data_IF_594206847781
#
_entry.id   IF_594206847781
#
_cell.length_a   1.000
_cell.length_b   1.000
_cell.length_c   1.000
_cell.angle_alpha   90.00
_cell.angle_beta   90.00
_cell.angle_gamma   90.00
#
_symmetry.space_group_name_H-M   'P 1'
#
loop_
_entity.id
_entity.type
_entity.pdbx_description
1 polymer ?
#
# COMPACT_ATOMS: atom_id res chain seq x y z
N UNK A 1 12.97 -66.58 -29.42
CA UNK A 1 14.15 -66.14 -30.59
C UNK A 1 13.02 -64.35 -30.09
N UNK A 2 13.49 -63.57 -29.21
CA UNK A 2 14.74 -63.11 -29.40
C UNK A 2 14.85 -61.38 -28.13
N UNK A 3 15.57 -61.58 -27.56
CA UNK A 3 15.87 -60.54 -26.56
C UNK A 3 15.70 -59.21 -26.58
N UNK A 4 15.25 -58.53 -25.62
CA UNK A 4 15.75 -57.14 -24.93
C UNK A 4 16.27 -57.18 -23.93
N UNK A 5 17.02 -57.07 -23.42
CA UNK A 5 17.83 -57.21 -22.08
C UNK A 5 17.37 -55.64 -21.56
N UNK A 6 16.81 -55.35 -20.64
CA UNK A 6 17.60 -54.75 -19.28
C UNK A 6 17.91 -53.08 -19.79
N UNK A 7 17.78 -52.20 -19.87
CA UNK A 7 18.34 -50.80 -19.35
C UNK A 7 17.12 -50.10 -18.12
N UNK A 8 17.97 -50.43 -16.92
CA UNK A 8 17.60 -49.10 -15.79
C UNK A 8 18.31 -48.47 -16.10
N UNK A 9 17.92 -47.11 -17.05
CA UNK A 9 18.86 -45.82 -16.70
C UNK A 9 18.49 -44.58 -15.82
N UNK A 10 18.55 -44.51 -15.11
CA UNK A 10 18.35 -43.18 -14.50
C UNK A 10 17.70 -41.46 -14.46
N UNK A 11 17.34 -41.82 -13.29
CA UNK A 11 17.16 -40.15 -13.29
C UNK A 11 16.93 -39.04 -13.98
N UNK A 12 15.07 -38.75 -13.15
CA UNK A 12 15.43 -37.45 -13.42
C UNK A 12 13.89 -37.19 -12.38
N UNK A 13 14.07 -36.96 -10.82
CA UNK A 13 13.05 -36.33 -10.22
C UNK A 13 12.65 -34.94 -10.45
N UNK A 14 11.70 -35.12 -11.46
CA UNK A 14 10.80 -33.51 -11.83
C UNK A 14 10.02 -33.01 -11.08
N UNK A 15 10.80 -32.44 -9.64
CA UNK A 15 10.35 -31.96 -8.90
C UNK A 15 9.39 -30.37 -9.49
N UNK A 16 8.37 -30.56 -9.93
CA UNK A 16 7.46 -29.47 -10.39
C UNK A 16 7.33 -28.80 -8.97
N UNK A 17 8.04 -27.33 -9.35
CA UNK A 17 7.57 -26.56 -8.30
C UNK A 17 6.60 -25.33 -9.09
N UNK A 18 5.73 -26.11 -9.34
CA UNK A 18 5.00 -24.57 -10.13
C UNK A 18 4.06 -24.05 -8.90
N UNK A 19 4.29 -23.57 -8.36
CA UNK A 19 3.54 -22.80 -7.26
C UNK A 19 3.92 -21.47 -6.54
N UNK A 20 5.28 -20.88 -6.59
CA UNK A 20 5.62 -20.17 -5.68
C UNK A 20 5.99 -18.88 -6.55
N UNK A 21 5.35 -18.30 -7.84
CA UNK A 21 5.58 -17.49 -8.54
C UNK A 21 4.30 -16.63 -9.19
N UNK A 22 3.46 -16.94 -8.64
CA UNK A 22 2.02 -16.00 -9.23
C UNK A 22 1.87 -14.99 -8.02
N UNK A 23 2.47 -14.68 -6.75
CA UNK A 23 2.27 -13.58 -6.08
C UNK A 23 3.00 -12.36 -6.29
N UNK A 24 3.66 -12.05 -7.49
CA UNK A 24 4.30 -11.15 -7.98
C UNK A 24 3.72 -10.19 -9.06
N UNK A 25 2.50 -10.42 -9.13
CA UNK A 25 1.44 -9.17 -9.61
C UNK A 25 0.63 -8.57 -8.65
N UNK A 26 1.05 -8.33 -7.81
CA UNK A 26 0.68 -6.93 -6.68
C UNK A 26 1.10 -6.03 -7.21
N UNK A 27 -0.38 -5.72 -8.31
CA UNK A 27 -0.64 -4.24 -9.01
C UNK A 27 0.91 -3.53 -8.62
N UNK A 28 1.72 -2.45 -9.05
CA UNK A 28 2.75 -1.32 -8.79
C UNK A 28 1.76 -0.39 -8.90
N UNK A 29 0.54 -0.34 -7.66
CA UNK A 29 0.10 1.14 -7.07
C UNK A 29 1.03 1.53 -6.30
N UNK A 30 1.34 3.27 -6.75
CA UNK A 30 2.16 3.86 -5.64
C UNK A 30 1.09 3.90 -4.73
N UNK A 31 2.29 3.92 -3.33
CA UNK A 31 1.96 3.77 -1.99
C UNK A 31 2.19 4.83 -1.27
N UNK A 32 1.34 5.97 -0.33
CA UNK A 32 0.89 6.92 -0.13
C UNK A 32 0.94 6.42 1.61
N UNK A 33 1.80 6.86 2.27
CA UNK A 33 2.32 6.50 3.73
C UNK A 33 2.46 7.59 4.49
N UNK A 34 2.01 7.55 5.78
CA UNK A 34 2.62 8.72 6.42
C UNK A 34 1.97 8.87 8.34
N UNK A 35 1.69 9.72 8.58
CA UNK A 35 1.25 9.74 10.16
C UNK A 35 0.81 10.95 10.38
N UNK A 36 -0.57 11.36 10.81
CA UNK A 36 -1.22 12.04 11.22
C UNK A 36 -1.03 12.78 12.70
N UNK A 37 -0.99 13.82 12.99
CA UNK A 37 -0.75 13.99 14.46
C UNK A 37 -1.33 15.14 14.72
N UNK A 38 -1.93 15.59 15.88
CA UNK A 38 -2.82 17.07 16.39
C UNK A 38 -1.10 17.90 16.45
N UNK A 39 -1.93 19.27 16.40
CA UNK A 39 -0.68 20.31 16.64
C UNK A 39 -0.02 20.13 17.92
N UNK A 40 -0.56 19.61 19.22
CA UNK A 40 0.42 19.00 20.32
C UNK A 40 1.49 18.08 20.33
N UNK A 41 1.38 17.33 18.99
CA UNK A 41 2.84 16.09 18.31
C UNK A 41 2.10 14.87 19.19
N UNK A 42 0.70 14.85 19.58
CA UNK A 42 -0.17 13.24 19.73
C UNK A 42 -0.53 12.55 18.38
N UNK A 43 0.18 11.51 19.04
CA UNK A 43 -0.94 10.72 17.41
C UNK A 43 -2.32 10.46 17.26
N UNK A 44 -2.87 11.26 15.86
CA UNK A 44 -4.55 10.75 16.05
C UNK A 44 -4.73 9.73 15.06
N UNK A 45 -5.48 8.66 16.01
CA UNK A 45 -6.37 7.64 15.66
C UNK A 45 -7.68 7.82 14.92
N UNK A 46 -7.81 6.91 13.85
CA UNK A 46 -9.34 6.86 13.34
C UNK A 46 -9.44 7.96 12.71
N UNK A 47 -8.34 8.47 12.71
CA UNK A 47 -8.38 9.62 11.07
C UNK A 47 -8.59 9.28 9.93
N UNK A 48 -9.55 9.36 9.09
CA UNK A 48 -9.73 9.36 7.73
C UNK A 48 -8.82 10.04 6.57
N UNK A 49 -8.58 9.22 5.61
CA UNK A 49 -7.11 9.52 4.81
C UNK A 49 -8.09 9.54 3.77
N UNK A 50 -8.39 10.31 2.49
CA UNK A 50 -8.87 10.36 1.60
C UNK A 50 -8.10 11.13 0.07
N UNK A 51 -7.73 9.97 -0.52
CA UNK A 51 -7.32 10.63 -2.09
C UNK A 51 -8.21 11.05 -3.09
N UNK A 52 -8.17 12.54 -3.34
CA UNK A 52 -9.62 12.74 -4.62
C UNK A 52 -11.00 12.60 -3.97
N UNK A 53 -11.63 13.49 -4.38
CA UNK A 53 -13.39 13.44 -3.87
C UNK A 53 -13.77 11.98 -4.33
N UNK A 54 -13.40 10.86 -3.16
CA UNK A 54 -14.46 9.61 -3.41
C UNK A 54 -13.21 8.94 -4.13
N UNK A 55 -12.10 9.20 -3.78
CA UNK A 55 -11.08 8.15 -4.32
C UNK A 55 -10.83 6.97 -3.64
N UNK A 56 -9.85 6.45 -3.60
CA UNK A 56 -8.81 5.54 -1.95
C UNK A 56 -9.16 6.07 -0.75
N UNK A 57 -9.31 5.04 0.02
CA UNK A 57 -9.42 5.53 1.57
C UNK A 57 -8.61 4.79 2.40
N UNK A 58 -8.03 5.35 3.42
CA UNK A 58 -7.25 4.61 4.60
C UNK A 58 -7.53 5.08 5.67
N UNK A 59 -7.74 4.64 7.04
CA UNK A 59 -7.92 4.99 8.33
C UNK A 59 -6.88 4.60 9.44
N UNK A 60 -6.30 5.51 9.90
CA UNK A 60 -5.01 5.74 10.84
C UNK A 60 -5.01 4.71 11.90
N UNK A 61 -4.25 3.98 12.32
CA UNK A 61 -3.98 2.89 13.16
C UNK A 61 -3.82 3.91 14.83
N UNK A 62 -3.27 3.17 15.78
CA UNK A 62 -3.50 3.83 17.40
C UNK A 62 -2.10 4.88 17.07
N UNK A 63 -1.39 4.50 16.40
CA UNK A 63 0.30 5.40 16.08
C UNK A 63 -0.16 6.65 15.33
N UNK A 64 -1.20 7.02 14.91
CA UNK A 64 -1.26 7.80 13.76
C UNK A 64 -1.19 7.86 12.34
N UNK A 65 -0.66 6.22 12.06
CA UNK A 65 -0.11 5.88 10.80
C UNK A 65 -0.78 5.75 9.24
N UNK A 66 -0.81 5.85 8.41
CA UNK A 66 -1.74 5.27 7.54
C UNK A 66 -0.72 4.49 6.29
N UNK A 67 -1.84 3.81 5.66
CA UNK A 67 -0.69 3.54 4.31
C UNK A 67 -1.70 3.31 2.96
N UNK A 68 -1.82 3.77 2.05
CA UNK A 68 -3.36 4.27 1.41
C UNK A 68 -2.27 3.89 -0.39
N UNK A 69 -2.94 2.69 -0.69
CA UNK A 69 -2.26 2.40 -2.22
C UNK A 69 -3.23 4.06 -2.81
N UNK A 70 -2.84 4.70 -4.17
CA UNK A 70 -3.37 5.69 -5.01
C UNK A 70 -2.90 5.36 -6.61
N UNK A 71 -4.33 5.93 -7.20
CA UNK A 71 -3.70 5.74 -8.55
C UNK A 71 -2.55 5.84 -9.21
N UNK A 72 -1.85 5.60 -9.85
CA UNK A 72 -0.40 5.86 -10.63
C UNK A 72 -0.66 7.29 -11.22
N UNK A 73 0.40 7.82 -11.53
CA UNK A 73 0.29 9.28 -12.56
C UNK A 73 -0.66 10.14 -12.28
N UNK A 74 -1.57 9.89 -11.16
CA UNK A 74 -2.29 10.95 -11.08
C UNK A 74 -2.62 11.70 -9.62
N UNK A 75 -2.25 12.99 -9.95
CA UNK A 75 -2.28 14.19 -9.13
C UNK A 75 -4.06 14.35 -8.37
N UNK A 76 -3.41 14.53 -7.27
CA UNK A 76 -4.98 14.62 -6.32
C UNK A 76 -4.69 16.00 -4.71
N UNK A 77 -5.37 15.76 -4.31
CA UNK A 77 -5.85 16.02 -2.53
C UNK A 77 -5.76 14.84 -2.00
N UNK A 78 -4.97 14.97 -0.62
CA UNK A 78 -5.06 14.42 0.29
C UNK A 78 -6.05 14.86 1.36
N UNK A 79 -7.51 14.74 1.23
CA UNK A 79 -8.20 15.02 2.60
C UNK A 79 -7.95 14.32 3.81
N UNK A 80 -7.57 14.96 4.93
CA UNK A 80 -7.45 14.18 6.65
C UNK A 80 -8.43 15.04 6.83
N UNK A 81 -9.52 13.78 8.06
CA UNK A 81 -10.47 14.22 8.64
C UNK A 81 -10.49 13.31 9.75
N UNK A 82 -10.43 13.97 11.20
CA UNK A 82 -10.89 13.43 12.13
C UNK A 82 -11.82 14.20 12.66
N UNK A 83 -12.90 13.71 13.95
CA UNK A 83 -13.24 14.09 15.07
C UNK A 83 -13.14 14.64 15.93
N UNK A 84 -12.99 15.96 16.43
CA UNK A 84 -13.04 17.29 17.10
C UNK A 84 -11.38 17.94 16.44
N UNK A 85 -11.16 17.68 15.17
CA UNK A 85 -10.42 18.61 14.55
C UNK A 85 -10.61 19.34 13.00
N UNK A 86 -9.87 20.58 12.90
CA UNK A 86 -9.92 20.87 11.89
C UNK A 86 -9.66 20.25 10.90
N UNK A 87 -10.15 19.63 9.45
CA UNK A 87 -10.04 18.92 7.96
C UNK A 87 -8.74 19.80 7.39
N UNK A 88 -7.75 18.90 7.24
CA UNK A 88 -6.40 19.27 6.38
C UNK A 88 -6.66 18.89 5.00
N UNK A 89 -6.21 19.64 3.79
CA UNK A 89 -5.78 19.28 2.52
C UNK A 89 -4.64 19.73 2.77
N UNK A 90 -3.80 18.55 1.20
CA UNK A 90 -2.36 18.87 0.81
C UNK A 90 -2.65 18.11 -0.13
N UNK A 91 -1.83 18.49 -1.14
CA UNK A 91 -1.52 18.32 -3.06
C UNK A 91 -0.67 17.56 -2.81
N UNK A 92 -0.96 16.67 -3.67
CA UNK A 92 -0.42 15.66 -3.94
C UNK A 92 -0.08 15.25 -5.27
N UNK A 93 1.16 15.42 -6.19
CA UNK A 93 1.96 15.19 -6.99
C UNK A 93 1.89 13.52 -7.71
N UNK A 94 1.27 13.44 -9.11
CA UNK A 94 1.80 12.45 -9.75
C UNK A 94 2.54 11.37 -9.09
N UNK A 95 2.33 9.84 -8.71
CA UNK A 95 3.22 9.14 -8.24
C UNK A 95 3.43 8.26 -9.08
N UNK A 96 4.75 7.75 -10.19
CA UNK A 96 4.97 6.44 -10.59
C UNK A 96 4.52 5.33 -9.89
N UNK A 97 4.11 4.46 -10.65
CA UNK A 97 3.45 2.92 -10.32
C UNK A 97 4.99 2.23 -9.70
N UNK A 98 4.35 1.83 -8.65
CA UNK A 98 5.40 0.94 -7.67
C UNK A 98 5.99 2.18 -6.57
N UNK A 99 5.77 3.65 -6.76
CA UNK A 99 6.68 4.50 -5.95
C UNK A 99 6.07 4.27 -4.78
N UNK A 100 7.12 4.99 -3.60
CA UNK A 100 6.58 5.19 -2.32
C UNK A 100 6.44 6.56 -2.07
N UNK A 101 5.67 7.02 -1.00
CA UNK A 101 5.84 8.97 -0.44
C UNK A 101 5.61 9.01 0.53
N UNK A 102 6.61 9.12 1.91
CA UNK A 102 6.10 9.59 2.84
C UNK A 102 5.46 11.01 2.98
N UNK A 103 4.77 11.00 4.01
CA UNK A 103 4.34 12.25 4.24
C UNK A 103 3.63 12.83 5.57
N UNK A 104 3.95 13.41 6.75
CA UNK A 104 3.29 13.75 7.93
C UNK A 104 2.03 14.89 7.29
N UNK A 105 1.33 15.00 8.42
CA UNK A 105 0.38 15.76 8.45
C UNK A 105 -0.37 16.24 10.12
N UNK A 106 -0.36 17.17 9.92
CA UNK A 106 -0.72 17.86 11.58
C UNK A 106 -2.16 18.96 11.08
N UNK A 107 -2.95 17.88 12.29
CA UNK A 107 -4.21 18.70 12.63
C UNK A 107 -4.60 19.65 13.28
N UNK A 108 -5.38 20.80 13.68
CA UNK A 108 -5.62 21.78 14.15
C UNK A 108 -6.70 20.69 14.98
N UNK A 109 -7.10 21.58 16.12
CA UNK A 109 -8.26 21.16 16.91
C UNK A 109 -9.36 22.34 16.46
N UNK A 110 -10.96 21.71 17.08
CA UNK A 110 -11.53 22.08 16.65
C UNK A 110 -11.95 23.36 17.61
N UNK A 111 -11.84 24.05 18.07
CA UNK A 111 -11.76 24.51 19.19
C UNK A 111 -11.25 26.38 19.37
#
# INVERSE_FOLDING_TARGET
>A
MSSLSMWLSRMALVVVLTGAARYAAAQDYPLLAGTVRAQAGTPVPMAEVVFGDGGPAAVTDEQGRFSLPIPAETAGRLAVRAVGFTPAELPVAPLPAGARREVAVTLAPLF
#
